data_IF_865021640686
#
_entry.id   IF_865021640686
#
_cell.length_a   1.000
_cell.length_b   1.000
_cell.length_c   1.000
_cell.angle_alpha   90.00
_cell.angle_beta   90.00
_cell.angle_gamma   90.00
#
_symmetry.space_group_name_H-M   'P 1'
#
loop_
_entity.id
_entity.type
_entity.pdbx_description
1 polymer ?
#
# COMPACT_ATOMS: atom_id res chain seq x y z
N UNK A 1 -32.34 -13.00 6.79
CA UNK A 1 -30.89 -13.28 7.56
C UNK A 1 -30.63 -12.56 8.79
N UNK A 2 -30.08 -13.36 10.05
CA UNK A 2 -29.87 -12.38 11.42
C UNK A 2 -28.66 -12.12 11.13
N UNK A 3 -28.12 -10.74 11.27
CA UNK A 3 -26.26 -10.27 10.89
C UNK A 3 -25.79 -11.34 12.20
N UNK A 4 -26.76 -11.34 13.47
CA UNK A 4 -25.55 -12.03 14.72
C UNK A 4 -24.85 -13.13 14.40
N UNK A 5 -25.38 -14.20 12.88
CA UNK A 5 -24.68 -14.89 12.57
C UNK A 5 -23.64 -15.35 11.66
N UNK A 6 -23.88 -14.10 10.95
CA UNK A 6 -22.98 -14.01 9.80
C UNK A 6 -20.98 -14.18 9.97
N UNK A 7 -20.61 -15.59 9.52
CA UNK A 7 -18.87 -16.07 9.75
C UNK A 7 -18.28 -15.82 8.57
N UNK A 8 -17.37 -14.94 8.78
CA UNK A 8 -16.30 -14.42 8.08
C UNK A 8 -15.12 -15.02 8.16
N UNK A 9 -14.03 -15.52 7.09
CA UNK A 9 -12.85 -15.40 7.08
C UNK A 9 -12.24 -14.61 6.64
N UNK A 10 -11.36 -13.52 7.51
CA UNK A 10 -10.30 -13.05 7.16
C UNK A 10 -9.01 -13.49 6.94
N UNK A 11 -8.11 -12.91 5.87
CA UNK A 11 -6.74 -13.49 5.29
C UNK A 11 -6.18 -12.25 4.63
N UNK A 12 -4.82 -12.69 4.57
CA UNK A 12 -4.10 -11.87 3.55
C UNK A 12 -4.10 -12.38 2.25
N UNK A 13 -3.95 -12.08 1.22
CA UNK A 13 -4.58 -11.87 -0.37
C UNK A 13 -3.32 -12.96 -0.87
N UNK A 14 -2.34 -13.14 -0.22
CA UNK A 14 -1.42 -14.31 -0.27
C UNK A 14 -2.40 -15.20 -1.26
N UNK A 15 -0.82 -16.00 -2.42
CA UNK A 15 -1.41 -16.66 -2.64
C UNK A 15 -1.67 -18.44 -2.13
N UNK A 16 -0.64 -18.40 -0.62
CA UNK A 16 -0.69 -19.41 -0.05
C UNK A 16 -2.08 -19.59 0.99
N UNK A 17 -3.12 -18.04 1.13
CA UNK A 17 -4.05 -18.12 2.03
C UNK A 17 -5.51 -18.45 0.81
N UNK A 18 -5.07 -17.58 -0.61
CA UNK A 18 -6.47 -17.48 -1.54
C UNK A 18 -5.97 -18.54 -2.49
N UNK A 19 -5.20 -19.48 -2.81
CA UNK A 19 -4.72 -20.01 -4.37
C UNK A 19 -5.56 -21.42 -4.11
N UNK A 20 -6.19 -21.49 -5.31
CA UNK A 20 -7.03 -22.40 -5.75
C UNK A 20 -6.61 -23.98 -5.28
N UNK A 21 -5.43 -24.06 -5.41
CA UNK A 21 -5.03 -25.28 -4.82
C UNK A 21 -3.50 -25.15 -3.79
N UNK A 22 -4.13 -25.69 -2.92
CA UNK A 22 -3.53 -25.81 -1.61
C UNK A 22 -3.39 -24.37 -0.46
N UNK A 23 -4.16 -23.57 -0.92
CA UNK A 23 -4.60 -22.55 -0.25
C UNK A 23 -5.39 -22.66 0.89
N UNK A 24 -4.64 -21.90 2.37
CA UNK A 24 -5.30 -22.10 3.69
C UNK A 24 -7.24 -22.15 3.35
N UNK A 25 -7.41 -21.35 2.74
CA UNK A 25 -8.94 -20.78 2.82
C UNK A 25 -9.74 -22.10 1.91
N UNK A 26 -8.80 -22.45 0.90
CA UNK A 26 -9.25 -23.29 0.03
C UNK A 26 -9.48 -24.67 0.95
N UNK A 27 -8.24 -25.10 1.70
CA UNK A 27 -8.62 -25.98 2.14
C UNK A 27 -9.09 -26.59 3.31
N UNK A 28 -9.94 -24.83 4.15
CA UNK A 28 -10.89 -25.21 4.89
C UNK A 28 -11.99 -25.51 4.42
N UNK A 29 -11.83 -24.42 3.50
CA UNK A 29 -13.82 -24.82 2.75
C UNK A 29 -13.78 -26.31 2.38
N UNK A 30 -12.63 -27.07 1.47
CA UNK A 30 -12.78 -29.02 1.95
C UNK A 30 -13.25 -29.28 2.89
N UNK A 31 -12.64 -28.89 3.51
CA UNK A 31 -12.70 -29.98 5.46
C UNK A 31 -14.27 -29.39 5.62
N UNK A 32 -14.77 -28.17 5.78
CA UNK A 32 -15.71 -27.65 5.84
C UNK A 32 -17.29 -28.10 5.16
N UNK A 33 -16.99 -28.73 3.74
CA UNK A 33 -17.84 -29.08 2.59
C UNK A 33 -18.90 -28.30 2.47
N UNK A 34 -18.21 -26.73 2.69
CA UNK A 34 -18.90 -25.32 2.27
C UNK A 34 -18.14 -24.19 1.94
N UNK A 35 -18.68 -23.40 0.76
CA UNK A 35 -18.47 -22.07 0.65
C UNK A 35 -18.12 -21.14 2.13
N UNK A 36 -17.08 -20.53 1.88
CA UNK A 36 -17.15 -19.42 3.25
C UNK A 36 -17.61 -18.10 2.42
N UNK A 37 -17.37 -16.88 2.86
CA UNK A 37 -17.76 -15.64 3.20
C UNK A 37 -15.85 -15.38 3.68
N UNK A 38 -15.38 -14.52 2.39
CA UNK A 38 -14.16 -14.16 2.60
C UNK A 38 -14.18 -12.73 2.73
N UNK A 39 -13.06 -12.36 3.66
CA UNK A 39 -12.78 -10.83 4.04
C UNK A 39 -11.27 -10.66 3.59
N UNK A 40 -11.05 -10.59 2.52
CA UNK A 40 -9.52 -10.48 1.87
C UNK A 40 -8.69 -9.36 2.50
N UNK A 41 -7.50 -9.27 2.44
CA UNK A 41 -6.55 -7.70 2.52
C UNK A 41 -6.02 -7.38 0.59
N UNK A 42 -6.87 -6.37 0.53
CA UNK A 42 -6.55 -6.02 -0.99
C UNK A 42 -5.31 -5.35 -1.11
N UNK A 43 -4.44 -4.92 0.06
CA UNK A 43 -3.16 -3.91 -0.05
C UNK A 43 -2.41 -5.02 -0.78
N UNK A 44 -2.07 -6.31 -0.19
CA UNK A 44 -1.41 -7.50 -1.03
C UNK A 44 -1.75 -7.35 -2.49
N UNK A 45 -2.89 -6.96 -3.38
CA UNK A 45 -3.55 -6.82 -4.71
C UNK A 45 -1.99 -6.20 -5.62
N UNK A 46 -2.33 -5.34 -4.88
CA UNK A 46 -1.50 -3.80 -5.55
C UNK A 46 -0.04 -4.40 -5.49
N UNK A 47 0.23 -5.16 -5.21
CA UNK A 47 2.38 -5.50 -5.20
C UNK A 47 2.29 -5.85 -5.89
N UNK A 48 1.90 -6.97 -6.88
CA UNK A 48 2.53 -7.93 -8.22
C UNK A 48 1.97 -6.78 -9.65
N UNK A 49 1.03 -5.62 -9.26
CA UNK A 49 0.73 -5.22 -10.83
C UNK A 49 2.17 -3.87 -10.67
N UNK A 50 2.20 -3.38 -9.22
CA UNK A 50 3.38 -2.37 -8.76
C UNK A 50 4.39 -2.92 -9.54
N UNK A 51 5.02 -3.64 -8.94
CA UNK A 51 6.21 -4.47 -9.02
C UNK A 51 6.72 -4.56 -10.58
N UNK A 52 5.36 -5.15 -12.06
CA UNK A 52 5.87 -5.42 -12.87
C UNK A 52 5.60 -3.88 -13.56
N UNK A 53 5.45 -2.84 -12.81
CA UNK A 53 5.23 -1.53 -13.33
C UNK A 53 6.60 -1.06 -13.14
N UNK A 54 7.29 -1.09 -11.88
CA UNK A 54 8.49 -0.86 -12.02
C UNK A 54 9.40 -1.38 -12.73
N UNK A 55 9.21 -2.85 -12.56
CA UNK A 55 10.45 -3.65 -13.67
C UNK A 55 9.89 -3.38 -15.28
N UNK A 56 8.78 -3.23 -15.86
CA UNK A 56 9.12 -2.53 -16.97
C UNK A 56 9.17 -1.19 -17.19
N UNK A 57 9.26 -0.34 -16.39
CA UNK A 57 9.41 1.25 -16.46
C UNK A 57 11.06 1.62 -16.03
N UNK A 58 11.66 0.44 -15.20
CA UNK A 58 13.05 0.83 -14.63
C UNK A 58 13.62 -0.07 -14.55
N UNK A 59 13.31 -1.50 -15.12
CA UNK A 59 14.48 -2.67 -15.34
C UNK A 59 13.78 -3.55 -14.00
N UNK A 60 14.41 -4.93 -14.23
CA UNK A 60 14.14 -5.85 -12.93
C UNK A 60 14.69 -6.15 -11.71
N UNK A 61 14.57 -6.82 -11.45
CA UNK A 61 14.87 -7.04 -9.87
C UNK A 61 16.59 -7.31 -10.01
N UNK A 62 17.50 -6.64 -8.88
CA UNK A 62 18.61 -7.32 -8.04
C UNK A 62 18.80 -8.05 -6.78
N UNK A 63 17.36 -8.36 -6.22
CA UNK A 63 17.56 -9.28 -5.16
C UNK A 63 15.98 -9.08 -5.16
N UNK A 64 15.30 -10.02 -3.20
CA UNK A 64 14.56 -9.54 -2.62
C UNK A 64 13.86 -8.24 -2.73
N UNK A 65 14.40 -7.26 -2.38
CA UNK A 65 14.43 -5.92 -1.44
C UNK A 65 15.08 -4.81 -2.64
N UNK A 66 15.11 -5.22 -3.75
CA UNK A 66 15.75 -4.33 -4.47
C UNK A 66 15.32 -4.22 -5.92
N UNK A 67 15.16 -3.27 -6.64
CA UNK A 67 15.51 -3.03 -8.32
C UNK A 67 16.89 -2.99 -8.32
N UNK A 68 16.69 -3.06 -9.83
CA UNK A 68 18.02 -2.78 -10.84
C UNK A 68 18.25 -1.36 -11.48
N UNK A 69 17.40 -0.87 -11.68
CA UNK A 69 17.20 0.58 -12.68
C UNK A 69 17.70 1.60 -11.78
N UNK A 70 18.01 2.61 -12.14
CA UNK A 70 18.00 3.70 -11.76
C UNK A 70 17.07 4.42 -10.59
N UNK A 71 15.77 4.24 -11.14
CA UNK A 71 14.56 4.74 -10.01
C UNK A 71 14.92 4.03 -8.76
N UNK A 72 14.91 2.36 -9.12
CA UNK A 72 14.64 1.46 -8.11
C UNK A 72 15.83 1.52 -7.32
N UNK A 73 16.91 1.66 -7.72
CA UNK A 73 18.02 2.20 -7.05
C UNK A 73 17.98 3.60 -5.73
N UNK A 74 17.15 4.50 -6.53
CA UNK A 74 17.77 5.78 -5.79
C UNK A 74 16.25 5.40 -4.94
N UNK A 75 15.31 4.60 -4.70
CA UNK A 75 14.14 4.35 -3.92
C UNK A 75 14.93 4.12 -2.84
N UNK A 76 16.20 3.39 -2.43
CA UNK A 76 17.20 3.06 -1.40
C UNK A 76 17.33 4.22 -0.56
N UNK A 77 17.63 5.43 -1.28
CA UNK A 77 18.30 6.67 -0.59
C UNK A 77 17.26 7.94 -0.56
N UNK A 78 16.44 7.52 -1.11
CA UNK A 78 15.48 8.21 -1.26
C UNK A 78 15.12 9.56 -0.08
N UNK A 79 15.44 8.77 0.73
CA UNK A 79 14.90 9.81 2.35
C UNK A 79 16.16 10.51 2.62
N UNK A 80 17.58 10.33 1.95
CA UNK A 80 18.29 11.24 2.36
C UNK A 80 18.65 12.39 1.41
N UNK A 81 17.76 12.60 0.35
CA UNK A 81 17.61 13.53 -0.83
C UNK A 81 16.38 15.12 0.29
N UNK A 82 17.44 16.19 -0.37
CA UNK A 82 16.78 17.09 -0.08
C UNK A 82 15.29 17.51 -0.70
N UNK A 83 14.29 18.06 -0.43
CA UNK A 83 12.48 18.31 -1.10
C UNK A 83 13.40 19.24 -1.63
N UNK A 84 12.83 19.35 -3.54
CA UNK A 84 12.50 20.93 -4.13
C UNK A 84 12.00 21.07 -4.37
N UNK A 85 11.39 21.78 -5.31
CA UNK A 85 10.42 22.58 -6.33
C UNK A 85 10.09 21.40 -7.25
N UNK A 86 8.94 20.81 -7.20
CA UNK A 86 8.41 19.36 -8.23
C UNK A 86 7.35 20.42 -8.43
N UNK A 87 6.59 19.80 -9.99
CA UNK A 87 5.55 19.70 -10.68
C UNK A 87 4.29 18.90 -9.55
N UNK A 88 3.21 19.65 -9.34
CA UNK A 88 2.43 18.98 -8.76
C UNK A 88 1.40 17.69 -9.96
N UNK A 89 0.90 16.82 -9.00
CA UNK A 89 0.20 15.90 -9.40
C UNK A 89 -1.07 15.99 -9.36
N UNK A 90 -1.93 16.32 -10.26
CA UNK A 90 -3.54 16.27 -10.30
C UNK A 90 -3.69 14.70 -9.74
N UNK A 91 -4.90 15.18 -8.66
CA UNK A 91 -5.34 13.86 -7.60
C UNK A 91 -6.67 14.52 -7.16
N UNK A 92 -7.78 13.09 -7.56
CA UNK A 92 -9.09 13.78 -6.88
C UNK A 92 -9.16 12.95 -5.82
N UNK A 93 -8.13 13.38 -4.82
CA UNK A 93 -8.07 12.62 -3.25
C UNK A 93 -8.94 13.45 -2.64
N UNK A 94 -9.92 13.21 -1.97
CA UNK A 94 -10.44 13.94 -0.67
C UNK A 94 -10.89 12.78 0.66
N UNK A 95 -9.92 13.76 1.96
CA UNK A 95 -9.76 12.95 2.70
C UNK A 95 -11.00 13.30 3.45
N UNK A 96 -12.05 12.03 4.49
CA UNK A 96 -12.57 12.73 5.52
C UNK A 96 -11.84 12.95 6.75
N UNK A 97 -12.08 13.52 7.55
CA UNK A 97 -10.94 13.84 8.78
C UNK A 97 -11.09 12.58 10.01
N UNK A 98 -12.73 12.34 10.10
CA UNK A 98 -12.89 10.97 10.59
C UNK A 98 -11.48 9.71 10.18
N UNK A 99 -11.32 9.63 9.30
CA UNK A 99 -10.59 8.66 8.45
C UNK A 99 -9.20 8.38 8.93
N UNK A 100 -8.74 9.53 9.52
CA UNK A 100 -6.74 9.73 9.78
C UNK A 100 -6.92 9.22 10.80
N UNK A 101 -7.41 9.52 11.97
CA UNK A 101 -7.15 8.56 13.51
C UNK A 101 -7.07 7.51 13.59
N UNK A 102 -7.65 6.43 12.51
CA UNK A 102 -7.61 4.76 12.45
C UNK A 102 -6.24 4.61 11.37
N UNK A 103 -5.56 5.18 11.11
CA UNK A 103 -4.61 5.11 10.07
C UNK A 103 -2.93 4.73 10.55
N UNK A 104 -2.44 3.79 10.36
CA UNK A 104 -0.74 3.34 10.57
C UNK A 104 0.12 4.53 10.42
N UNK A 105 0.98 4.49 10.78
CA UNK A 105 2.29 5.11 10.61
C UNK A 105 2.70 5.33 8.89
N UNK A 106 2.74 4.07 8.34
CA UNK A 106 3.12 4.06 7.35
C UNK A 106 1.90 4.16 6.04
N UNK A 107 0.81 4.64 6.69
CA UNK A 107 -0.34 5.05 5.66
C UNK A 107 -0.95 6.47 5.80
N UNK A 108 -0.71 6.70 7.01
CA UNK A 108 -0.52 8.01 7.26
C UNK A 108 0.88 8.70 6.48
N UNK A 109 1.87 8.89 6.53
CA UNK A 109 2.55 9.24 6.15
C UNK A 109 2.31 9.01 4.23
N UNK A 110 1.90 7.69 4.03
CA UNK A 110 1.58 7.35 2.16
C UNK A 110 0.53 8.69 2.36
N UNK A 111 -0.38 9.01 3.10
CA UNK A 111 -1.56 9.80 2.21
C UNK A 111 -0.75 11.64 2.78
N UNK A 112 -0.15 11.64 3.40
CA UNK A 112 0.62 12.90 3.68
C UNK A 112 1.32 13.37 2.80
N UNK A 113 2.05 12.60 1.95
CA UNK A 113 2.83 12.68 0.67
C UNK A 113 1.73 12.62 -0.55
N UNK A 114 1.31 12.15 -0.61
CA UNK A 114 0.01 11.84 -2.09
C UNK A 114 -0.36 13.76 -1.75
N UNK A 115 -1.22 14.32 -0.64
CA UNK A 115 -1.59 15.40 -0.54
C UNK A 115 -0.08 16.71 -1.19
N UNK A 116 0.82 16.22 -0.38
CA UNK A 116 2.18 17.24 -0.76
C UNK A 116 1.74 16.98 -2.54
N UNK A 117 2.24 16.00 -3.17
CA UNK A 117 2.51 15.76 -4.33
C UNK A 117 1.38 16.36 -5.19
N UNK A 118 -0.04 16.42 -4.63
CA UNK A 118 -1.24 16.96 -5.13
C UNK A 118 -0.92 18.47 -5.20
N UNK A 119 -0.36 19.46 -3.74
CA UNK A 119 -0.66 20.69 -3.88
C UNK A 119 0.70 21.49 -4.28
N UNK A 120 1.27 20.36 -4.61
CA UNK A 120 2.73 21.37 -5.14
C UNK A 120 4.04 21.71 -4.30
N UNK A 121 3.37 21.26 -3.03
CA UNK A 121 4.31 21.73 -1.49
C UNK A 121 4.29 20.55 -0.85
N UNK A 122 5.92 20.24 -0.32
CA UNK A 122 6.16 19.36 0.64
C UNK A 122 6.98 20.25 2.06
N UNK A 123 6.25 20.05 3.26
CA UNK A 123 7.05 20.29 3.75
C UNK A 123 8.49 19.39 4.65
N UNK A 124 9.50 20.46 4.79
CA UNK A 124 11.01 19.90 5.05
C UNK A 124 10.46 18.44 6.34
N UNK A 125 9.92 18.75 7.23
CA UNK A 125 9.31 17.92 8.24
C UNK A 125 8.64 16.54 7.68
N UNK A 126 8.07 16.65 6.65
CA UNK A 126 7.35 15.36 5.96
C UNK A 126 8.56 14.88 4.98
N UNK A 127 9.53 15.23 4.59
CA UNK A 127 10.46 14.93 4.06
C UNK A 127 11.54 14.75 4.71
N UNK A 128 11.53 14.81 5.81
CA UNK A 128 12.44 13.90 6.81
C UNK A 128 12.15 12.98 7.16
N UNK A 129 11.03 12.61 7.01
CA UNK A 129 10.08 11.27 7.83
C UNK A 129 10.78 10.13 6.59
N UNK A 130 11.24 9.17 7.14
CA UNK A 130 11.96 8.23 6.77
C UNK A 130 10.39 6.75 5.99
N UNK A 131 10.19 6.68 5.32
CA UNK A 131 9.31 5.40 4.76
C UNK A 131 9.68 4.69 5.11
N UNK A 132 9.75 2.90 5.60
CA UNK A 132 10.26 1.68 5.67
C UNK A 132 10.83 1.26 4.47
N UNK A 133 11.80 0.40 4.79
CA UNK A 133 12.47 -0.38 3.88
C UNK A 133 11.55 -0.87 2.39
N UNK A 134 12.40 -0.89 1.12
CA UNK A 134 12.13 -0.95 0.19
C UNK A 134 11.84 -2.86 0.15
N UNK A 135 10.38 -3.56 0.02
CA UNK A 135 10.16 -4.77 -0.13
C UNK A 135 9.20 -5.46 -0.83
N UNK A 136 9.56 -6.14 -2.22
CA UNK A 136 8.90 -6.62 -2.68
C UNK A 136 7.43 -6.62 -2.65
N UNK A 137 7.06 -7.19 -0.73
CA UNK A 137 6.06 -7.73 -0.64
C UNK A 137 5.49 -6.51 0.74
N UNK A 138 6.19 -5.21 0.68
CA UNK A 138 5.52 -4.23 0.79
C UNK A 138 5.01 -3.18 -0.07
N UNK A 139 3.84 -3.10 -0.79
CA UNK A 139 3.36 -2.05 -2.06
C UNK A 139 3.43 -0.47 -1.17
N UNK A 140 2.91 -0.21 0.04
CA UNK A 140 2.47 1.34 0.83
C UNK A 140 4.33 1.91 0.88
N UNK A 141 4.96 0.75 1.35
CA UNK A 141 6.52 1.27 1.27
C UNK A 141 7.16 1.95 -0.18
N UNK A 142 6.87 0.94 -0.90
CA UNK A 142 7.42 0.85 -2.84
C UNK A 142 6.87 2.40 -2.83
N UNK A 143 5.47 2.83 -2.55
CA UNK A 143 4.53 3.65 -3.14
C UNK A 143 5.21 5.08 -2.53
N UNK A 144 5.48 4.87 -1.16
CA UNK A 144 5.92 5.78 -0.39
C UNK A 144 7.05 6.62 -0.72
N UNK A 145 7.80 5.97 -1.10
CA UNK A 145 9.37 5.98 -1.82
C UNK A 145 9.27 6.37 -3.08
N UNK A 146 8.58 6.18 -4.07
CA UNK A 146 8.32 6.33 -5.31
C UNK A 146 7.82 8.06 -5.40
N UNK A 147 6.94 8.52 -4.47
CA UNK A 147 6.51 9.76 -4.32
C UNK A 147 7.46 11.00 -3.31
N UNK A 148 8.26 10.00 -2.15
CA UNK A 148 9.18 10.84 -1.84
C UNK A 148 10.17 11.01 -2.40
N UNK A 149 10.92 9.73 -3.67
CA UNK A 149 11.66 10.37 -4.59
C UNK A 149 11.08 11.19 -5.35
N UNK A 150 10.08 11.45 -5.88
CA UNK A 150 9.15 13.04 -7.13
C UNK A 150 9.17 13.97 -6.06
N UNK A 151 9.02 14.04 -4.98
CA UNK A 151 9.09 15.37 -4.17
C UNK A 151 10.61 16.22 -4.07
N UNK A 152 12.02 15.11 -4.48
CA UNK A 152 13.26 15.32 -4.38
C UNK A 152 13.80 15.62 -5.85
N UNK A 153 13.01 15.49 -6.54
CA UNK A 153 13.25 15.32 -7.85
C UNK A 153 12.88 16.88 -8.70
N UNK A 154 13.56 17.44 -8.91
CA UNK A 154 13.07 18.78 -9.96
C UNK A 154 12.76 18.77 -11.19
N UNK A 155 13.10 17.99 -12.16
CA UNK A 155 12.96 17.26 -13.39
C UNK A 155 13.18 15.78 -13.27
N UNK A 156 11.70 15.19 -13.27
CA UNK A 156 11.81 14.13 -13.20
C UNK A 156 11.36 13.67 -14.54
N UNK A 157 12.21 12.33 -14.50
CA UNK A 157 11.64 11.77 -15.71
C UNK A 157 10.28 10.86 -16.23
N UNK A 158 10.13 10.54 -17.18
CA UNK A 158 8.61 10.62 -18.09
C UNK A 158 8.34 9.01 -16.96
N UNK A 159 9.03 8.46 -17.15
CA UNK A 159 8.88 6.79 -16.04
C UNK A 159 8.45 7.14 -14.63
N UNK A 160 9.38 8.17 -13.87
CA UNK A 160 9.24 8.38 -12.58
C UNK A 160 7.42 9.24 -12.45
N UNK A 161 7.60 10.05 -13.11
CA UNK A 161 6.30 10.74 -13.52
C UNK A 161 5.09 9.47 -13.53
N UNK A 162 5.06 8.54 -14.57
CA UNK A 162 4.30 7.55 -14.58
C UNK A 162 4.06 6.63 -13.11
N UNK A 163 5.07 6.45 -12.08
CA UNK A 163 5.02 5.84 -11.24
C UNK A 163 4.47 6.57 -10.03
N UNK A 164 4.61 8.06 -9.89
CA UNK A 164 4.31 8.92 -9.21
C UNK A 164 3.13 9.22 -9.02
N UNK A 165 1.92 9.02 -10.38
CA UNK A 165 0.99 9.50 -11.33
C UNK A 165 0.09 7.98 -11.31
N UNK A 166 0.81 6.76 -10.80
CA UNK A 166 0.01 5.53 -10.90
C UNK A 166 -1.25 5.73 -9.66
N UNK A 167 -2.49 5.48 -10.25
CA UNK A 167 -3.33 5.83 -9.06
C UNK A 167 -3.50 4.76 -7.83
N UNK A 168 -2.72 5.45 -6.99
CA UNK A 168 -2.79 5.42 -5.34
C UNK A 168 -3.69 5.14 -4.55
N UNK A 169 -5.12 5.80 -5.44
CA UNK A 169 -6.49 6.14 -4.87
C UNK A 169 -7.09 4.99 -4.08
N UNK A 170 -6.67 3.52 -5.25
CA UNK A 170 -7.20 2.38 -4.66
C UNK A 170 -6.81 1.94 -3.71
N UNK A 171 -5.48 2.00 -3.59
CA UNK A 171 -4.72 1.42 -2.20
C UNK A 171 -4.80 2.64 -1.00
N UNK A 172 -5.15 3.65 -1.40
CA UNK A 172 -5.64 4.89 0.06
C UNK A 172 -7.27 4.95 0.49
N UNK A 173 -7.83 4.78 -0.60
CA UNK A 173 -9.41 4.98 -0.04
C UNK A 173 -9.83 3.25 0.38
N UNK A 174 -8.78 1.98 -0.14
CA UNK A 174 -9.16 0.79 0.40
C UNK A 174 -8.94 0.32 1.78
N UNK A 175 -7.51 1.54 1.96
CA UNK A 175 -6.54 1.80 3.20
C UNK A 175 -8.04 2.47 4.33
N UNK A 176 -8.57 3.50 4.09
CA UNK A 176 -9.48 4.33 4.76
C UNK A 176 -10.81 3.31 4.58
N UNK A 177 -11.06 2.65 3.89
CA UNK A 177 -12.41 1.67 3.74
C UNK A 177 -12.08 0.14 4.83
N UNK A 178 -11.40 0.07 4.76
CA UNK A 178 -10.22 -1.05 5.31
C UNK A 178 -10.59 -0.80 7.08
N UNK A 179 -10.08 0.29 7.25
CA UNK A 179 -10.30 0.84 8.75
C UNK A 179 -11.43 1.27 9.15
N UNK A 180 -12.14 1.74 8.73
CA UNK A 180 -13.88 2.13 8.98
C UNK A 180 -14.66 0.37 9.14
N UNK A 181 -14.55 -0.44 7.97
CA UNK A 181 -15.72 -1.33 8.05
C UNK A 181 -15.48 -2.79 8.97
N UNK A 182 -13.82 -2.83 9.34
CA UNK A 182 -13.83 -3.63 10.31
C UNK A 182 -14.19 -3.63 11.45
N UNK A 183 -14.54 -2.22 12.19
CA UNK A 183 -15.09 -2.01 13.71
C UNK A 183 -16.65 -2.20 13.66
N UNK A 184 -17.31 -2.24 12.53
CA UNK A 184 -18.66 -2.04 12.71
C UNK A 184 -19.37 -3.52 12.80
N UNK A 185 -18.54 -4.74 13.11
CA UNK A 185 -19.16 -6.15 13.35
C UNK A 185 -18.48 -6.38 14.73
N UNK A 186 -19.30 -6.20 15.93
CA UNK A 186 -19.22 -7.34 17.00
C UNK A 186 -17.96 -8.19 17.03
N UNK A 187 -17.99 -8.95 16.03
CA UNK A 187 -17.36 -10.13 16.22
C UNK A 187 -15.95 -10.37 15.77
N UNK A 188 -14.91 -9.15 15.51
CA UNK A 188 -14.52 -9.59 14.80
C UNK A 188 -12.97 -8.88 15.88
N UNK A 189 -13.58 -8.14 16.96
CA UNK A 189 -12.44 -8.09 17.76
C UNK A 189 -11.34 -9.36 18.63
N UNK A 190 -11.38 -10.52 18.46
CA UNK A 190 -10.85 -11.31 18.84
C UNK A 190 -9.68 -11.81 17.94
N UNK A 191 -9.11 -11.12 16.77
CA UNK A 191 -8.56 -11.91 15.97
C UNK A 191 -7.16 -10.82 14.94
N UNK A 192 -7.31 -9.58 15.83
CA UNK A 192 -6.65 -8.61 15.12
C UNK A 192 -4.99 -8.55 16.03
N UNK A 193 -5.06 -9.21 17.16
CA UNK A 193 -3.50 -8.82 17.84
C UNK A 193 -1.95 -9.86 17.34
N UNK A 194 -2.22 -10.96 16.64
CA UNK A 194 -1.49 -10.99 16.04
C UNK A 194 -0.28 -10.70 14.67
N UNK A 195 -0.94 -10.16 13.90
CA UNK A 195 -0.48 -10.01 12.24
C UNK A 195 -0.16 -8.52 12.29
N UNK A 196 0.29 -8.11 12.95
CA UNK A 196 1.29 -6.75 12.64
C UNK A 196 2.74 -6.55 13.76
N UNK A 197 3.11 -8.12 13.97
CA UNK A 197 4.68 -7.95 14.18
C UNK A 197 5.22 -8.95 13.70
N UNK A 198 5.38 -8.78 12.12
CA UNK A 198 6.74 -9.09 10.97
C UNK A 198 6.75 -8.18 9.79
#
# INVERSE_FOLDING_TARGET
MDPSNFRVLGSDGTNANVGNKGGVICLIEKELKRALQWAICLLHNNELPLRHLIETLDGGTKGPNAFSGPIGSALHTCHTLAVVNFEPISTNVEIQIGEIKDLSNDQLYLLEIVYAVAEGSCSEELGKKTPGKVAHSRCLTTASRVLRLYVSTEMPSNNLKVLATCRWKESSQQLCNSAAKLRASPIMTVLWFEFLTA
#
